data_IF_186052304563
#
_entry.id   IF_186052304563
#
_cell.length_a   1.000
_cell.length_b   1.000
_cell.length_c   1.000
_cell.angle_alpha   90.00
_cell.angle_beta   90.00
_cell.angle_gamma   90.00
#
_symmetry.space_group_name_H-M   'P 1'
#
loop_
_entity.id
_entity.type
_entity.pdbx_description
1 polymer ?
#
# COMPACT_ATOMS: atom_id res chain seq x y z
N UNK A 1 -2.57 -14.50 1.27
CA UNK A 1 -2.01 -13.81 2.21
C UNK A 1 -0.43 -13.28 2.23
N UNK A 2 -0.61 -12.26 3.30
CA UNK A 2 0.90 -12.20 3.12
C UNK A 2 1.98 -12.35 4.00
N UNK A 3 2.96 -13.33 3.67
CA UNK A 3 4.13 -13.67 4.27
C UNK A 3 5.54 -12.90 4.88
N UNK A 4 5.60 -12.00 3.87
CA UNK A 4 6.62 -10.91 4.38
C UNK A 4 6.42 -9.68 4.26
N UNK A 5 6.68 -8.77 5.62
CA UNK A 5 6.48 -7.45 5.37
C UNK A 5 7.59 -6.49 6.06
N UNK A 6 7.59 -5.65 5.42
CA UNK A 6 8.80 -4.96 5.51
C UNK A 6 9.19 -2.97 5.10
N UNK A 7 9.41 -2.20 5.82
CA UNK A 7 9.57 -1.14 5.36
C UNK A 7 10.89 -0.76 5.41
N UNK A 8 11.76 -0.51 4.28
CA UNK A 8 12.99 -0.33 3.97
C UNK A 8 13.70 0.89 4.89
N UNK A 9 12.72 1.95 4.63
CA UNK A 9 13.20 3.36 5.01
C UNK A 9 12.21 4.23 5.56
N UNK A 10 11.07 3.71 6.02
CA UNK A 10 10.64 4.25 6.69
C UNK A 10 9.33 5.62 6.23
N UNK A 11 8.30 5.83 7.13
CA UNK A 11 7.02 6.87 6.80
C UNK A 11 8.24 8.10 6.29
N UNK A 12 9.00 8.73 6.77
CA UNK A 12 9.93 10.14 6.86
C UNK A 12 10.92 10.07 5.59
N UNK A 13 10.97 8.92 5.50
CA UNK A 13 11.72 9.01 3.93
C UNK A 13 11.52 9.48 2.65
N UNK A 14 12.31 10.54 2.07
CA UNK A 14 12.19 11.63 1.26
C UNK A 14 13.68 12.06 0.40
N UNK A 15 13.05 12.71 -0.02
CA UNK A 15 14.37 13.51 -0.78
C UNK A 15 14.98 14.78 0.15
N UNK A 16 14.74 15.39 0.75
CA UNK A 16 14.75 16.49 2.14
C UNK A 16 15.19 15.89 2.71
N UNK A 17 14.86 14.18 3.27
CA UNK A 17 15.01 13.36 3.93
C UNK A 17 15.51 12.05 4.31
N UNK A 18 16.75 11.81 3.46
CA UNK A 18 16.76 10.84 3.05
C UNK A 18 17.76 9.63 3.57
N UNK A 19 17.68 9.90 5.48
CA UNK A 19 18.24 8.70 6.21
C UNK A 19 17.01 7.87 6.44
N UNK A 20 17.41 6.40 6.32
CA UNK A 20 16.31 5.39 6.11
C UNK A 20 16.09 4.72 7.71
N UNK A 21 14.80 4.79 8.01
CA UNK A 21 14.57 4.58 9.15
C UNK A 21 13.65 3.06 9.02
N UNK A 22 14.37 1.59 8.88
CA UNK A 22 13.69 0.23 8.51
C UNK A 22 12.10 0.19 9.85
N UNK A 23 11.61 -0.13 9.66
CA UNK A 23 10.58 -0.64 10.39
C UNK A 23 9.56 -1.95 9.62
N UNK A 24 8.54 -2.44 10.37
CA UNK A 24 8.23 -3.44 9.75
C UNK A 24 6.40 -3.75 9.63
N UNK A 25 5.96 -2.25 8.91
CA UNK A 25 4.77 -1.78 8.59
C UNK A 25 5.42 -0.96 7.17
N UNK A 26 5.20 -1.91 6.33
CA UNK A 26 5.16 -1.56 4.75
C UNK A 26 3.79 -0.38 4.12
N UNK A 27 2.90 -0.35 5.14
CA UNK A 27 1.53 0.06 5.08
C UNK A 27 1.72 1.54 4.22
N UNK A 28 1.07 1.65 2.85
CA UNK A 28 0.77 3.15 2.52
C UNK A 28 -0.30 4.14 2.87
N UNK A 29 -0.62 4.03 4.28
CA UNK A 29 -1.73 4.82 4.77
C UNK A 29 -1.20 6.69 4.63
N UNK A 30 -0.66 6.78 4.09
CA UNK A 30 -0.32 8.53 4.56
C UNK A 30 -1.03 9.38 3.09
N UNK A 31 -1.78 8.70 2.57
CA UNK A 31 -2.36 9.62 1.64
C UNK A 31 -3.68 8.53 1.61
N UNK A 32 -5.28 9.28 0.80
CA UNK A 32 -6.16 9.11 0.45
C UNK A 32 -6.41 7.86 -0.99
N UNK A 33 -4.94 7.88 -1.66
CA UNK A 33 -4.39 6.53 -2.59
C UNK A 33 -3.40 5.85 -2.71
N UNK A 34 -3.43 5.03 -1.69
CA UNK A 34 -2.45 3.93 -1.56
C UNK A 34 -2.46 2.97 -3.24
N UNK A 35 -0.83 3.38 -3.51
CA UNK A 35 -0.47 2.89 -4.89
C UNK A 35 -0.26 1.65 -5.04
N UNK A 36 0.65 1.31 -3.90
CA UNK A 36 0.99 -0.80 -3.69
C UNK A 36 -0.30 -1.06 -3.41
N UNK A 37 -1.27 -0.76 -2.92
CA UNK A 37 -2.44 -1.92 -2.61
C UNK A 37 -3.37 -1.93 -3.46
N UNK A 38 -3.22 -0.97 -4.28
CA UNK A 38 -3.92 -0.55 -5.68
C UNK A 38 -2.99 -1.60 -6.54
N UNK A 39 -1.54 -2.04 -6.97
CA UNK A 39 -0.84 -2.73 -7.76
C UNK A 39 -1.36 -4.01 -7.08
N UNK A 40 -1.06 -4.22 -5.66
CA UNK A 40 -1.17 -5.53 -5.10
C UNK A 40 -2.72 -5.91 -5.82
N UNK A 41 -3.82 -4.90 -5.27
CA UNK A 41 -5.00 -5.87 -5.49
C UNK A 41 -5.48 -6.19 -7.28
N UNK A 42 -4.36 -5.66 -8.07
CA UNK A 42 -4.30 -6.17 -9.45
C UNK A 42 -4.00 -7.27 -9.82
N UNK A 43 -2.68 -7.59 -9.02
CA UNK A 43 -2.04 -8.83 -9.09
C UNK A 43 -2.97 -9.88 -8.17
N UNK A 44 -3.19 -9.94 -6.78
CA UNK A 44 -3.39 -11.10 -6.05
C UNK A 44 -4.98 -10.54 -5.30
N UNK A 45 -6.02 -9.66 -5.82
CA UNK A 45 -7.14 -8.84 -4.92
C UNK A 45 -7.76 -10.25 -5.04
N UNK A 46 -8.61 -10.09 -3.66
CA UNK A 46 -9.63 -11.56 -3.87
C UNK A 46 -10.80 -10.99 -3.56
N UNK A 47 -12.11 -9.96 -4.18
CA UNK A 47 -12.98 -8.94 -3.45
C UNK A 47 -13.87 -10.28 -3.03
N UNK A 48 -13.83 -11.47 -3.37
CA UNK A 48 -15.16 -12.46 -3.08
C UNK A 48 -15.04 -12.91 -1.50
N UNK A 49 -13.75 -12.53 -0.91
CA UNK A 49 -13.10 -12.97 0.40
C UNK A 49 -13.52 -11.80 1.04
N UNK A 50 -13.98 -10.35 0.62
CA UNK A 50 -14.20 -9.21 1.48
C UNK A 50 -15.34 -8.81 2.23
N UNK A 51 -15.32 -9.02 3.63
CA UNK A 51 -16.70 -9.23 4.46
C UNK A 51 -16.68 -8.02 5.20
N UNK A 52 -16.05 -6.81 4.92
CA UNK A 52 -15.90 -6.23 5.96
C UNK A 52 -16.58 -5.00 5.36
N UNK A 53 -17.96 -4.57 5.97
CA UNK A 53 -18.78 -3.67 6.04
C UNK A 53 -18.22 -2.19 5.27
N UNK A 54 -18.64 -1.39 3.98
CA UNK A 54 -17.90 -0.32 3.74
C UNK A 54 -16.89 -0.41 2.68
N UNK A 55 -15.84 -1.89 3.01
CA UNK A 55 -14.79 -2.35 2.13
C UNK A 55 -15.25 -3.20 0.47
N UNK A 56 -16.01 -4.00 0.84
CA UNK A 56 -16.78 -4.52 -0.32
C UNK A 56 -17.43 -4.30 -1.70
N UNK A 57 -16.92 -4.09 -2.56
CA UNK A 57 -17.26 -3.52 -3.73
C UNK A 57 -18.33 -3.84 -4.31
N UNK A 58 -19.36 -3.13 -4.66
CA UNK A 58 -20.41 -3.30 -5.41
C UNK A 58 -20.53 -4.78 -6.48
N UNK A 59 -19.33 -4.41 -7.50
CA UNK A 59 -18.83 -5.27 -8.59
C UNK A 59 -17.65 -5.87 -7.75
N UNK A 60 -17.83 -7.39 -7.22
CA UNK A 60 -16.78 -8.10 -6.86
C UNK A 60 -15.55 -8.52 -8.41
N UNK A 61 -14.05 -8.12 -7.82
CA UNK A 61 -12.89 -8.38 -8.85
C UNK A 61 -12.44 -9.50 -8.47
N UNK A 62 -11.34 -10.03 -9.08
CA UNK A 62 -10.48 -11.04 -8.40
C UNK A 62 -9.36 -10.06 -9.23
N UNK A 63 -7.64 -10.25 -8.52
CA UNK A 63 -6.61 -10.02 -9.49
C UNK A 63 -6.23 -11.22 -10.20
N UNK A 64 -5.17 -10.86 -11.02
CA UNK A 64 -4.95 -12.06 -11.97
C UNK A 64 -4.58 -13.30 -11.32
N UNK A 65 -3.31 -13.34 -10.30
CA UNK A 65 -3.92 -14.12 -9.15
C UNK A 65 -4.24 -14.47 -7.95
N UNK A 66 -5.22 -14.82 -7.87
CA UNK A 66 -6.48 -14.69 -6.17
C UNK A 66 -5.71 -15.40 -4.58
N UNK A 67 -5.04 -16.53 -5.72
CA UNK A 67 -4.70 -17.16 -4.30
C UNK A 67 -3.07 -17.18 -4.10
N UNK A 68 -2.42 -16.33 -5.16
CA UNK A 68 -1.01 -16.31 -4.69
C UNK A 68 -0.52 -15.29 -3.25
N UNK A 69 0.20 -16.02 -2.41
CA UNK A 69 1.03 -15.43 -1.70
C UNK A 69 1.94 -14.00 -2.15
N UNK A 70 1.33 -12.70 -1.31
CA UNK A 70 2.52 -11.90 -1.58
C UNK A 70 3.11 -11.52 -0.22
N UNK A 71 4.81 -10.79 -1.10
CA UNK A 71 5.30 -10.25 0.20
C UNK A 71 5.20 -8.58 0.15
N UNK A 72 5.23 -7.78 0.75
CA UNK A 72 5.29 -6.07 0.84
C UNK A 72 6.51 -5.96 1.58
N UNK A 73 6.94 -4.93 0.62
CA UNK A 73 8.57 -4.77 0.71
C UNK A 73 7.88 -3.01 0.50
N UNK A 74 8.39 -2.06 1.37
CA UNK A 74 8.41 -0.89 1.11
C UNK A 74 9.57 -0.11 1.00
N UNK A 75 9.97 1.02 0.28
CA UNK A 75 11.02 1.49 -0.19
C UNK A 75 10.87 3.06 -0.46
N UNK A 76 9.39 3.81 -0.42
CA UNK A 76 9.19 4.94 -0.48
C UNK A 76 8.69 5.21 0.69
N UNK A 77 8.88 6.56 1.22
CA UNK A 77 8.23 7.28 2.25
C UNK A 77 6.91 7.90 1.85
N UNK A 78 6.17 8.60 2.68
CA UNK A 78 4.86 8.84 2.55
C UNK A 78 5.23 10.36 1.87
N UNK A 79 6.28 10.90 1.68
CA UNK A 79 6.35 12.66 1.30
C UNK A 79 6.33 12.01 -0.46
N UNK A 80 5.71 12.34 -1.08
CA UNK A 80 5.76 12.59 -2.76
C UNK A 80 6.97 13.25 -3.28
N UNK A 81 7.99 11.92 -3.31
CA UNK A 81 9.00 12.39 -4.42
C UNK A 81 8.88 12.50 -5.36
N UNK A 82 8.13 11.87 -6.20
CA UNK A 82 7.76 12.50 -7.26
C UNK A 82 6.48 13.24 -7.88
N UNK A 83 6.24 13.74 -8.78
CA UNK A 83 5.02 14.39 -9.10
C UNK A 83 3.99 13.76 -9.31
N UNK A 84 3.19 13.67 -8.12
CA UNK A 84 1.59 13.72 -8.34
C UNK A 84 1.31 14.55 -6.78
N UNK A 85 0.88 15.01 -6.76
CA UNK A 85 -0.03 16.30 -5.79
C UNK A 85 -1.05 15.97 -5.47
N UNK A 86 -0.81 15.55 -4.39
CA UNK A 86 -1.81 15.05 -3.45
C UNK A 86 -1.93 15.34 -2.01
N UNK A 87 -2.14 16.79 -1.86
CA UNK A 87 -1.83 17.13 -0.44
C UNK A 87 -3.11 17.32 0.28
N UNK A 88 -3.42 16.10 0.97
CA UNK A 88 -4.86 16.14 2.04
C UNK A 88 -4.15 15.65 3.31
N UNK A 89 -3.60 15.84 4.26
CA UNK A 89 -4.10 15.10 5.74
C UNK A 89 -5.57 15.93 6.14
N UNK A 90 -6.23 15.05 6.41
CA UNK A 90 -7.67 14.73 7.47
C UNK A 90 -7.22 14.43 8.64
N UNK A 91 -7.89 14.62 9.77
CA UNK A 91 -7.96 14.55 11.12
C UNK A 91 -8.69 13.42 11.44
#
# INVERSE_FOLDING_TARGET
>A
MIEMFLDFVGDKYSASNPIPVPDNDPLDDCSESSHGTHVAGIVAGNATKMFQTGFKPIVPFLGVAPQATLGAYRIFGCAADTTTTGTYKHE
#
